data_IF_637597488416
#
_entry.id   IF_637597488416
#
_cell.length_a   1.000
_cell.length_b   1.000
_cell.length_c   1.000
_cell.angle_alpha   90.00
_cell.angle_beta   90.00
_cell.angle_gamma   90.00
#
_symmetry.space_group_name_H-M   'P 1'
#
loop_
_entity.id
_entity.type
_entity.pdbx_description
1 polymer ?
#
# COMPACT_ATOMS: atom_id res chain seq x y z
N UNK A 1 12.78 5.64 10.85
CA UNK A 1 11.52 6.50 10.62
C UNK A 1 11.23 6.00 8.66
N UNK A 2 10.01 5.56 8.32
CA UNK A 2 9.83 5.11 6.85
C UNK A 2 9.04 6.70 6.41
N UNK A 3 9.69 6.90 5.36
CA UNK A 3 9.06 8.07 4.67
C UNK A 3 8.18 7.63 3.27
N UNK A 4 9.09 6.32 2.73
CA UNK A 4 8.80 6.26 1.55
C UNK A 4 8.45 4.51 1.31
N UNK A 5 7.50 4.11 0.35
CA UNK A 5 7.49 2.81 0.03
C UNK A 5 7.79 2.60 -1.36
N UNK A 6 8.97 2.06 -2.22
CA UNK A 6 9.45 1.96 -3.04
C UNK A 6 8.08 0.86 -4.28
N UNK A 7 8.54 1.15 -5.26
CA UNK A 7 7.96 0.46 -6.26
C UNK A 7 8.15 -0.66 -6.51
N UNK A 8 7.03 -1.75 -6.40
CA UNK A 8 6.52 -2.75 -6.08
C UNK A 8 7.20 -3.64 -5.03
N UNK A 9 7.43 -3.19 -4.37
CA UNK A 9 7.69 -3.48 -2.84
C UNK A 9 7.48 -4.10 -2.08
N UNK A 10 5.85 -4.67 -2.16
CA UNK A 10 5.25 -5.38 -1.97
C UNK A 10 4.79 -6.64 -2.94
N UNK A 11 5.18 -6.27 -4.12
CA UNK A 11 4.27 -6.79 -5.44
C UNK A 11 4.47 -8.59 -5.53
N UNK A 12 2.83 -9.18 -5.29
CA UNK A 12 3.20 -10.69 -5.25
C UNK A 12 3.58 -11.46 -3.95
N UNK A 13 3.48 -10.32 -2.83
CA UNK A 13 2.99 -11.19 -1.92
C UNK A 13 1.77 -11.63 -1.31
N UNK A 14 1.27 -12.61 -2.26
CA UNK A 14 0.06 -13.55 -1.93
C UNK A 14 -0.26 -13.99 -0.54
N UNK A 15 0.56 -14.17 0.49
CA UNK A 15 0.33 -14.52 1.87
C UNK A 15 -0.03 -13.06 2.81
N UNK A 16 0.31 -11.64 2.35
CA UNK A 16 0.05 -10.69 3.14
C UNK A 16 -1.48 -10.53 3.22
N UNK A 17 -1.83 -9.93 4.64
CA UNK A 17 -3.42 -10.02 4.69
C UNK A 17 -3.58 -8.86 5.43
N UNK A 18 -2.55 -7.91 5.97
CA UNK A 18 -2.43 -7.23 6.73
C UNK A 18 -1.36 -6.33 6.69
N UNK A 19 -1.43 -5.26 6.62
CA UNK A 19 -0.16 -3.82 6.79
C UNK A 19 -0.49 -2.61 7.29
N UNK A 20 0.70 -2.49 8.65
CA UNK A 20 0.52 -1.57 9.43
C UNK A 20 1.20 -0.52 9.07
N UNK A 21 0.98 0.75 8.50
CA UNK A 21 1.46 2.14 7.60
C UNK A 21 1.91 2.97 8.85
N UNK A 22 2.92 3.28 8.54
CA UNK A 22 3.74 4.31 9.69
C UNK A 22 2.79 5.86 9.05
N UNK A 23 2.78 6.71 10.41
CA UNK A 23 1.83 8.16 10.27
C UNK A 23 3.01 8.83 9.53
N UNK A 24 4.40 8.38 9.57
CA UNK A 24 5.41 9.53 8.50
C UNK A 24 5.20 9.24 6.89
N UNK A 25 4.71 7.91 6.73
CA UNK A 25 5.19 7.54 5.15
C UNK A 25 4.17 8.56 4.15
N UNK A 26 4.45 9.44 3.55
CA UNK A 26 4.17 10.34 2.54
C UNK A 26 4.19 9.78 0.98
N UNK A 27 4.87 9.22 0.94
CA UNK A 27 4.74 8.35 -0.84
C UNK A 27 4.96 7.30 -0.98
N UNK A 28 4.42 6.44 -1.69
CA UNK A 28 4.37 5.03 -2.27
C UNK A 28 4.66 4.71 -3.81
N UNK A 29 5.24 4.05 -4.68
CA UNK A 29 5.78 3.78 -5.67
C UNK A 29 4.91 3.17 -6.64
N UNK A 30 4.56 2.99 -7.85
CA UNK A 30 4.16 2.22 -8.96
C UNK A 30 4.00 0.42 -8.44
N UNK A 31 3.02 -0.37 -8.46
CA UNK A 31 2.53 -1.84 -8.24
C UNK A 31 2.83 -2.19 -7.04
N UNK A 32 3.03 -0.81 -5.75
CA UNK A 32 3.37 -1.11 -4.54
C UNK A 32 3.11 -2.43 -3.70
N UNK A 33 1.82 -2.99 -4.09
CA UNK A 33 0.99 -3.92 -3.43
C UNK A 33 0.39 -4.68 -4.50
N UNK A 34 0.53 -4.80 -5.43
CA UNK A 34 0.17 -5.52 -6.75
C UNK A 34 0.32 -7.39 -6.59
N UNK A 35 -0.64 -8.09 -7.17
CA UNK A 35 -0.73 -9.34 -6.60
C UNK A 35 -0.66 -9.96 -5.37
N UNK A 36 -1.61 -8.91 -4.06
CA UNK A 36 -1.41 -9.54 -2.84
C UNK A 36 -2.64 -9.93 -2.61
N UNK A 37 -2.90 -11.34 -3.06
CA UNK A 37 -3.89 -11.66 -3.43
C UNK A 37 -5.01 -11.58 -1.90
N UNK A 38 -4.48 -11.79 -0.72
CA UNK A 38 -4.72 -11.89 1.05
C UNK A 38 -5.31 -10.52 1.31
N UNK A 39 -4.46 -9.48 0.57
CA UNK A 39 -4.78 -8.19 1.32
C UNK A 39 -6.28 -7.19 0.46
N UNK A 40 -7.14 -7.40 1.55
CA UNK A 40 -8.37 -7.60 1.42
C UNK A 40 -8.88 -5.25 1.53
N UNK A 41 -8.00 -5.46 2.41
CA UNK A 41 -8.36 -4.13 3.63
C UNK A 41 -6.86 -3.43 3.35
N UNK A 42 -6.72 -1.90 3.34
CA UNK A 42 -5.51 -1.38 3.84
C UNK A 42 -5.86 0.08 4.27
N UNK A 43 -5.37 0.42 5.34
CA UNK A 43 -5.36 1.68 5.93
C UNK A 43 -4.32 2.81 6.11
N UNK A 44 -4.83 3.92 4.99
CA UNK A 44 -3.70 4.85 4.69
C UNK A 44 -3.79 5.79 6.01
N UNK A 45 -2.47 6.31 6.11
CA UNK A 45 -1.76 7.97 6.91
C UNK A 45 -2.25 8.61 6.07
N UNK A 46 -2.85 9.59 6.97
CA UNK A 46 -3.83 11.14 6.36
C UNK A 46 -2.68 12.03 5.38
N UNK A 47 -1.25 11.79 5.72
CA UNK A 47 -0.34 12.29 4.89
C UNK A 47 -0.10 11.99 3.55
N UNK A 48 -0.34 10.66 3.32
CA UNK A 48 -0.08 10.20 2.15
C UNK A 48 -0.46 10.40 0.87
N UNK A 49 0.33 10.86 0.25
CA UNK A 49 0.75 11.25 -1.56
C UNK A 49 0.09 10.00 -1.90
N UNK A 50 -0.61 9.34 -2.51
CA UNK A 50 -0.43 7.87 -3.39
C UNK A 50 -0.05 8.43 -4.93
N UNK A 51 0.69 8.60 -5.31
CA UNK A 51 1.62 9.12 -6.39
C UNK A 51 1.44 8.35 -7.84
N UNK A 52 0.63 7.11 -8.11
CA UNK A 52 0.48 6.58 -8.97
C UNK A 52 -0.55 5.34 -8.55
N UNK A 53 -1.19 5.16 -9.98
CA UNK A 53 -2.82 4.84 -9.57
C UNK A 53 -2.95 3.38 -9.69
N UNK A 54 -1.68 2.78 -9.60
CA UNK A 54 -1.76 0.95 -9.62
C UNK A 54 -1.34 0.72 -8.54
N UNK A 55 -0.65 1.14 -7.23
CA UNK A 55 -0.42 0.48 -6.02
C UNK A 55 -1.08 -1.02 -5.49
N UNK A 56 -2.78 -0.73 -5.77
CA UNK A 56 -3.09 -1.80 -4.83
C UNK A 56 -3.86 -2.89 -5.83
N UNK A 57 -4.50 -3.76 -5.66
CA UNK A 57 -5.33 -4.71 -6.22
C UNK A 57 -6.57 -4.42 -6.48
N UNK A 58 -7.21 -4.45 -7.45
CA UNK A 58 -8.74 -3.33 -7.65
C UNK A 58 -9.99 -3.89 -6.44
N UNK A 59 -9.41 -5.16 -6.03
CA UNK A 59 -10.38 -5.66 -4.72
C UNK A 59 -10.21 -5.26 -3.49
N UNK A 60 -9.22 -4.88 -3.36
CA UNK A 60 -8.42 -3.75 -2.16
C UNK A 60 -9.10 -2.66 -1.43
N UNK A 61 -9.41 -3.33 -0.31
CA UNK A 61 -10.21 -1.72 -0.14
C UNK A 61 -9.23 -0.87 0.57
N UNK A 62 -9.32 0.47 -0.09
CA UNK A 62 -8.61 1.47 0.57
C UNK A 62 -9.59 2.28 1.52
N UNK A 63 -9.02 2.68 3.29
CA UNK A 63 -9.20 4.36 3.81
C UNK A 63 -8.40 4.51 4.40
N UNK A 64 -8.84 5.74 4.64
CA UNK A 64 -7.95 6.51 5.28
C UNK A 64 -8.40 7.14 6.52
N UNK A 65 -7.00 6.72 7.16
CA UNK A 65 -7.13 7.52 8.81
C UNK A 65 -7.89 8.97 9.17
#
# INVERSE_FOLDING_TARGET
KVVQIGESCFSGCIKLSKVELPESLTTMGKTCFTQCDNLMEIELPKKLVIVTSLCFPTYTKVFRK
#
